data_IF_172163899799
#
_entry.id   IF_172163899799
#
_cell.length_a   1.000
_cell.length_b   1.000
_cell.length_c   1.000
_cell.angle_alpha   90.00
_cell.angle_beta   90.00
_cell.angle_gamma   90.00
#
_symmetry.space_group_name_H-M   'P 1'
#
loop_
_entity.id
_entity.type
_entity.pdbx_description
1 polymer ?
#
# COMPACT_ATOMS: atom_id res chain seq x y z
N UNK A 1 9.03 14.25 23.70
CA UNK A 1 8.53 13.10 23.62
C UNK A 1 6.96 12.61 23.01
N UNK A 2 6.18 13.31 23.88
CA UNK A 2 4.96 13.17 23.64
C UNK A 2 4.18 14.35 22.34
N UNK A 3 5.11 15.35 22.39
CA UNK A 3 4.90 16.08 21.40
C UNK A 3 5.41 16.03 19.49
N UNK A 4 5.95 14.86 19.53
CA UNK A 4 6.29 14.28 18.21
C UNK A 4 5.06 13.85 17.85
N UNK A 5 5.00 14.37 16.66
CA UNK A 5 4.48 13.73 15.72
C UNK A 5 4.09 12.54 15.15
N UNK A 6 4.96 11.55 15.70
CA UNK A 6 5.02 10.01 15.38
C UNK A 6 4.93 9.38 16.42
N UNK A 7 4.76 10.05 17.87
CA UNK A 7 4.35 9.45 19.80
C UNK A 7 3.58 8.76 19.02
N UNK A 8 3.83 7.55 19.67
CA UNK A 8 2.94 5.79 19.72
C UNK A 8 3.14 5.52 21.33
N UNK A 9 2.38 5.90 22.25
CA UNK A 9 2.06 5.90 23.64
C UNK A 9 2.65 4.65 24.21
N UNK A 10 2.35 3.84 23.48
CA UNK A 10 2.15 1.91 24.21
C UNK A 10 4.01 1.56 23.91
N UNK A 11 4.62 1.29 24.87
CA UNK A 11 6.12 0.60 24.49
C UNK A 11 5.80 -0.60 24.24
N UNK A 12 4.85 -1.57 23.96
CA UNK A 12 4.96 -3.17 22.68
C UNK A 12 4.85 -2.74 21.79
N UNK A 13 3.40 -1.78 21.24
CA UNK A 13 3.67 -0.82 19.99
C UNK A 13 4.74 -0.59 19.89
N UNK A 14 5.58 0.21 19.86
CA UNK A 14 7.24 0.68 19.41
C UNK A 14 7.85 -0.28 19.14
N UNK A 15 7.79 -1.40 20.12
CA UNK A 15 9.01 -2.46 20.02
C UNK A 15 8.39 -3.24 19.08
N UNK A 16 6.88 -3.45 18.39
CA UNK A 16 7.16 -4.03 17.38
C UNK A 16 7.12 -3.18 16.14
N UNK A 17 6.47 -2.05 16.21
CA UNK A 17 6.59 -1.22 14.77
C UNK A 17 7.68 -0.38 14.73
N UNK A 18 8.71 -0.34 15.45
CA UNK A 18 10.27 0.64 15.17
C UNK A 18 11.27 -0.40 15.53
N UNK A 19 11.32 -0.92 16.55
CA UNK A 19 12.37 -1.72 16.98
C UNK A 19 12.73 -3.11 15.93
N UNK A 20 11.34 -3.78 16.12
CA UNK A 20 11.34 -5.35 15.64
C UNK A 20 12.47 -5.18 14.41
N UNK A 21 12.92 -6.03 13.97
CA UNK A 21 13.70 -6.17 12.64
C UNK A 21 12.59 -7.45 11.89
N UNK A 22 12.03 -8.10 12.45
CA UNK A 22 11.67 -9.41 11.47
C UNK A 22 9.90 -9.62 12.14
N UNK A 23 9.71 -9.39 10.49
CA UNK A 23 8.24 -9.64 9.86
C UNK A 23 7.88 -10.41 9.76
N UNK A 24 6.64 -10.58 9.31
CA UNK A 24 5.80 -11.40 8.73
C UNK A 24 4.87 -11.28 7.71
N UNK A 25 4.59 -11.27 6.80
CA UNK A 25 3.88 -10.83 5.23
C UNK A 25 2.56 -12.07 5.44
N UNK A 26 1.72 -11.59 5.22
CA UNK A 26 0.75 -12.69 4.44
C UNK A 26 0.24 -12.34 3.34
N UNK A 27 0.04 -13.72 2.46
CA UNK A 27 0.04 -13.79 1.34
C UNK A 27 -0.73 -15.41 0.75
N UNK A 28 -1.08 -15.39 -0.54
CA UNK A 28 -2.06 -16.63 -0.93
C UNK A 28 -3.17 -16.29 -1.91
N UNK A 29 -4.45 -16.61 -0.59
CA UNK A 29 -5.65 -16.34 -1.25
C UNK A 29 -6.52 -16.06 0.17
N UNK A 30 -7.90 -15.64 -0.37
CA UNK A 30 -8.78 -16.11 0.88
C UNK A 30 -8.68 -16.84 2.01
N UNK A 31 -8.84 -17.90 1.29
CA UNK A 31 -8.91 -19.39 1.19
C UNK A 31 -8.05 -20.11 1.96
N UNK A 32 -6.77 -19.74 1.48
CA UNK A 32 -5.60 -20.29 2.18
C UNK A 32 -4.19 -19.29 2.08
N UNK A 33 -4.72 -18.65 3.36
CA UNK A 33 -3.63 -17.64 3.55
C UNK A 33 -1.90 -18.46 4.13
N UNK A 34 -1.39 -17.77 3.17
CA UNK A 34 0.52 -18.30 3.74
C UNK A 34 0.94 -17.13 4.47
N UNK A 35 2.21 -17.56 5.51
CA UNK A 35 3.02 -16.75 6.29
C UNK A 35 4.16 -16.70 5.48
N UNK A 36 4.60 -15.36 4.98
CA UNK A 36 5.68 -15.58 4.65
C UNK A 36 7.06 -14.29 5.87
N UNK A 37 7.89 -14.96 6.15
CA UNK A 37 8.86 -14.14 6.87
C UNK A 37 10.03 -13.30 6.34
N UNK A 38 10.15 -12.31 6.97
CA UNK A 38 10.77 -10.91 6.37
C UNK A 38 11.58 -10.28 7.19
N UNK A 39 13.30 -10.28 6.65
CA UNK A 39 13.76 -9.47 7.51
C UNK A 39 14.01 -8.00 7.11
N UNK A 40 13.74 -7.42 7.89
CA UNK A 40 13.80 -5.61 7.58
C UNK A 40 14.90 -5.24 8.14
N UNK A 41 15.69 -5.65 8.72
CA UNK A 41 16.97 -5.36 8.93
C UNK A 41 17.78 -4.09 9.46
N UNK A 42 16.64 -3.03 9.40
CA UNK A 42 17.00 -1.89 9.58
C UNK A 42 18.03 -1.12 10.48
N UNK A 43 19.07 -1.76 11.24
CA UNK A 43 19.92 -1.57 11.89
C UNK A 43 21.10 -2.31 11.96
N UNK A 44 21.27 -2.98 10.72
CA UNK A 44 21.98 -3.91 9.89
C UNK A 44 23.12 -2.76 9.09
N UNK A 45 24.28 -3.13 8.97
CA UNK A 45 25.42 -1.94 9.34
C UNK A 45 25.03 -1.73 7.36
N UNK A 46 25.22 -0.18 7.44
CA UNK A 46 25.34 0.19 6.14
C UNK A 46 23.86 0.75 5.79
N UNK A 47 22.56 0.00 6.04
CA UNK A 47 20.79 -0.11 6.17
C UNK A 47 21.08 1.34 6.25
N UNK A 48 21.25 2.15 6.92
CA UNK A 48 20.84 3.72 7.84
C UNK A 48 21.15 4.34 6.43
N UNK A 49 22.57 4.61 6.29
CA UNK A 49 23.20 5.30 5.63
C UNK A 49 22.41 5.15 4.36
N UNK A 50 21.97 4.38 3.76
CA UNK A 50 20.68 4.48 2.51
C UNK A 50 19.76 4.58 2.89
N UNK A 51 18.97 3.93 3.81
CA UNK A 51 17.53 5.23 4.10
C UNK A 51 18.01 6.66 3.95
N UNK A 52 18.77 6.77 4.54
CA UNK A 52 19.01 8.65 4.37
C UNK A 52 19.47 8.81 3.31
N UNK A 53 20.02 8.09 1.91
CA UNK A 53 20.53 8.23 0.79
C UNK A 53 19.34 8.38 0.05
N UNK A 54 18.47 7.60 0.18
CA UNK A 54 17.00 7.40 -0.48
C UNK A 54 16.23 8.85 -0.56
N UNK A 55 16.33 9.41 0.72
CA UNK A 55 15.62 10.59 1.09
C UNK A 55 16.50 11.67 0.01
N UNK A 56 18.02 11.47 0.10
CA UNK A 56 18.38 12.84 -0.62
C UNK A 56 18.46 12.43 -2.26
N UNK A 57 18.32 11.39 -2.73
CA UNK A 57 17.84 10.69 -4.33
C UNK A 57 16.63 10.96 -5.00
N UNK A 58 15.37 11.73 -3.76
CA UNK A 58 14.31 12.09 -4.32
C UNK A 58 14.13 13.82 -5.15
N UNK A 59 13.41 13.19 -6.00
CA UNK A 59 13.33 15.02 -7.27
C UNK A 59 13.09 16.24 -6.55
N UNK A 60 12.06 15.85 -5.67
CA UNK A 60 12.19 17.20 -5.07
C UNK A 60 13.93 18.14 -3.77
N UNK A 61 14.80 16.84 -3.85
CA UNK A 61 15.90 17.22 -3.07
C UNK A 61 17.00 17.62 -4.44
N UNK A 62 16.53 16.71 -5.04
CA UNK A 62 17.66 17.15 -6.29
C UNK A 62 17.41 18.73 -7.14
N UNK A 63 16.04 18.75 -6.80
CA UNK A 63 15.53 20.21 -7.63
C UNK A 63 16.37 21.54 -6.63
N UNK A 64 15.79 21.33 -5.23
CA UNK A 64 15.96 22.34 -4.19
C UNK A 64 16.26 21.90 -3.00
N UNK A 65 17.54 21.35 -2.63
CA UNK A 65 18.27 21.02 -1.12
C UNK A 65 17.31 21.16 0.28
N UNK A 66 17.50 22.74 -0.43
CA UNK A 66 17.35 23.63 0.89
C UNK A 66 15.43 23.46 1.70
N UNK A 67 14.86 23.25 0.48
CA UNK A 67 12.85 23.15 0.64
C UNK A 67 13.23 22.09 1.03
N UNK A 68 14.08 21.37 0.57
CA UNK A 68 13.44 19.22 0.99
C UNK A 68 13.56 19.34 2.50
N UNK A 69 14.76 19.45 2.72
CA UNK A 69 15.61 19.86 4.24
C UNK A 69 14.62 20.58 5.00
N UNK A 70 13.82 21.28 4.74
CA UNK A 70 12.84 22.05 5.46
C UNK A 70 11.81 21.49 5.88
N UNK A 71 11.23 20.76 5.40
CA UNK A 71 10.05 19.72 5.28
C UNK A 71 10.17 18.97 5.72
N UNK A 72 11.76 17.99 6.21
CA UNK A 72 12.23 15.96 6.86
C UNK A 72 11.44 16.52 7.77
N UNK A 73 11.16 17.59 8.72
CA UNK A 73 10.25 17.75 10.26
C UNK A 73 8.55 16.92 10.29
N UNK A 74 8.65 16.83 9.18
CA UNK A 74 6.77 16.55 8.67
C UNK A 74 6.60 15.14 8.38
N UNK A 75 5.96 14.11 9.67
CA UNK A 75 6.12 13.40 8.73
C UNK A 75 5.22 12.62 7.77
N UNK A 76 4.11 13.25 7.35
CA UNK A 76 3.14 13.62 6.29
C UNK A 76 4.01 13.60 4.98
N UNK A 77 5.04 14.72 5.10
CA UNK A 77 5.64 15.01 3.60
C UNK A 77 6.96 13.54 3.46
N UNK A 78 7.28 13.30 4.66
CA UNK A 78 8.86 12.12 4.48
C UNK A 78 7.64 10.88 3.98
N UNK A 79 6.49 10.79 4.49
CA UNK A 79 5.90 9.23 4.04
C UNK A 79 5.56 9.32 2.72
N UNK A 80 5.18 10.36 2.16
CA UNK A 80 4.75 10.78 0.53
C UNK A 80 5.93 10.62 -0.49
N UNK A 81 7.05 10.97 0.12
CA UNK A 81 8.64 11.17 -0.61
C UNK A 81 8.79 9.67 -0.43
N UNK A 82 8.80 8.49 0.47
CA UNK A 82 8.85 7.38 0.67
C UNK A 82 8.05 6.19 -0.07
N UNK A 83 6.67 6.41 -0.10
CA UNK A 83 6.10 5.60 -1.07
C UNK A 83 6.41 6.00 -2.52
N UNK A 84 6.69 7.29 -2.84
CA UNK A 84 7.28 7.58 -4.22
C UNK A 84 8.32 6.41 -4.52
N UNK A 85 9.39 7.12 -3.83
CA UNK A 85 10.70 6.21 -3.85
C UNK A 85 11.17 5.13 -3.84
N UNK A 86 10.02 4.48 -3.20
CA UNK A 86 10.50 2.70 -3.16
C UNK A 86 10.04 2.30 -4.68
N UNK A 87 9.28 2.61 -5.40
CA UNK A 87 9.15 1.79 -7.07
C UNK A 87 9.86 2.80 -7.70
N UNK A 88 10.26 3.10 -8.92
CA UNK A 88 11.09 3.19 -9.83
C UNK A 88 10.46 3.55 -11.16
N UNK A 89 9.08 4.44 -10.62
CA UNK A 89 8.05 4.32 -12.41
C UNK A 89 8.92 5.88 -12.59
N UNK A 90 8.71 6.63 -11.95
CA UNK A 90 8.95 8.20 -12.66
C UNK A 90 10.05 8.81 -12.11
N UNK A 91 11.08 7.68 -11.51
CA UNK A 91 12.68 8.61 -10.76
C UNK A 91 13.64 7.41 -11.01
N UNK A 92 14.94 7.70 -10.32
CA UNK A 92 15.38 6.60 -9.83
C UNK A 92 15.73 5.66 -8.08
N UNK A 93 14.50 5.45 -8.02
CA UNK A 93 13.80 4.70 -6.61
C UNK A 93 14.10 3.53 -7.26
N UNK A 94 13.92 3.16 -5.78
CA UNK A 94 14.38 1.92 -5.08
C UNK A 94 14.37 0.28 -5.85
N UNK A 95 12.81 0.42 -6.04
CA UNK A 95 12.60 -1.29 -6.91
C UNK A 95 12.15 -0.90 -8.11
N UNK A 96 12.48 -1.99 -9.21
CA UNK A 96 11.81 -2.00 -10.77
C UNK A 96 10.46 -3.37 -10.16
N UNK A 97 9.33 -2.90 -10.48
CA UNK A 97 7.85 -3.81 -10.46
C UNK A 97 7.91 -4.42 -11.36
N UNK A 98 7.66 -5.77 -11.26
CA UNK A 98 7.27 -6.71 -12.35
C UNK A 98 6.10 -7.50 -12.11
N UNK A 99 4.78 -7.80 -12.76
CA UNK A 99 4.00 -8.79 -12.68
C UNK A 99 3.97 -9.86 -13.91
N UNK A 100 4.99 -9.88 -14.85
CA UNK A 100 5.25 -10.77 -16.08
C UNK A 100 5.84 -12.32 -15.14
N UNK A 101 5.58 -13.19 -15.96
CA UNK A 101 5.91 -14.39 -15.28
C UNK A 101 7.63 -14.53 -15.75
N UNK A 102 8.03 -14.09 -16.69
CA UNK A 102 9.90 -14.07 -16.83
C UNK A 102 10.06 -12.61 -16.48
N UNK A 103 11.20 -13.14 -15.38
CA UNK A 103 11.83 -12.06 -14.77
C UNK A 103 13.49 -11.91 -15.34
N UNK A 104 13.62 -11.83 -16.64
CA UNK A 104 14.86 -11.66 -17.15
C UNK A 104 16.08 -10.59 -17.06
N UNK A 105 16.92 -10.57 -16.63
CA UNK A 105 17.96 -10.07 -16.02
C UNK A 105 17.42 -9.31 -14.41
N UNK A 106 16.99 -9.97 -13.57
CA UNK A 106 16.88 -9.63 -12.25
C UNK A 106 16.53 -10.72 -11.67
N UNK A 107 16.04 -10.56 -10.01
CA UNK A 107 15.59 -11.23 -9.53
C UNK A 107 13.91 -11.61 -9.40
N UNK A 108 13.60 -13.06 -9.52
CA UNK A 108 11.94 -13.37 -9.57
C UNK A 108 11.94 -12.83 -7.92
N UNK A 109 11.03 -11.96 -7.61
CA UNK A 109 10.46 -11.11 -6.35
C UNK A 109 10.10 -12.15 -5.27
N UNK A 110 9.73 -13.44 -5.59
CA UNK A 110 8.81 -14.57 -4.52
C UNK A 110 10.46 -15.05 -3.91
N UNK A 111 11.45 -14.75 -4.28
CA UNK A 111 12.88 -15.14 -4.00
C UNK A 111 13.55 -14.29 -2.95
N UNK A 112 13.02 -13.07 -2.61
CA UNK A 112 13.25 -11.90 -1.63
C UNK A 112 12.86 -12.70 -0.28
N UNK A 113 13.84 -12.62 0.57
CA UNK A 113 13.33 -12.66 2.23
C UNK A 113 13.38 -11.40 2.78
N UNK A 114 13.81 -10.60 2.47
CA UNK A 114 14.28 -9.33 3.32
C UNK A 114 14.55 -7.99 2.25
N UNK A 115 14.85 -6.95 3.12
CA UNK A 115 15.33 -5.47 2.34
C UNK A 115 16.49 -5.24 2.59
N UNK A 116 17.13 -5.94 3.45
CA UNK A 116 19.00 -5.74 3.05
C UNK A 116 19.75 -5.89 2.06
N UNK A 117 19.33 -6.95 1.69
CA UNK A 117 20.38 -7.39 0.28
C UNK A 117 19.61 -6.19 -1.02
N UNK A 118 17.93 -5.58 -1.26
CA UNK A 118 17.71 -4.87 -1.89
C UNK A 118 18.28 -3.77 -1.75
N UNK A 119 18.16 -3.16 -0.73
CA UNK A 119 19.12 -1.63 -0.14
C UNK A 119 20.31 -1.51 -0.62
N UNK A 120 21.19 -2.30 -0.25
CA UNK A 120 22.77 -2.82 -0.17
C UNK A 120 23.13 -2.89 -1.85
N UNK A 121 22.25 -4.05 -2.38
CA UNK A 121 21.84 -3.71 -4.63
C UNK A 121 21.89 -2.64 -5.22
N UNK A 122 20.76 -1.57 -4.54
CA UNK A 122 20.64 -0.53 -5.24
C UNK A 122 21.31 0.64 -4.48
N UNK A 123 22.27 0.86 -3.26
CA UNK A 123 23.25 1.44 -3.51
C UNK A 123 24.51 1.05 -3.60
N UNK A 124 24.86 -0.16 -4.24
CA UNK A 124 26.15 -0.49 -4.83
C UNK A 124 25.93 -0.11 -6.43
N UNK A 125 24.97 -0.21 -6.69
CA UNK A 125 24.68 -0.03 -8.37
C UNK A 125 24.78 1.49 -8.65
N UNK A 126 24.59 2.06 -7.51
CA UNK A 126 24.99 3.79 -7.79
C UNK A 126 23.21 4.21 -7.68
N UNK A 127 22.56 3.89 -7.10
CA UNK A 127 21.21 4.24 -6.76
C UNK A 127 20.29 3.76 -8.15
N UNK A 128 20.61 3.16 -8.63
CA UNK A 128 19.80 2.03 -9.74
C UNK A 128 18.93 1.23 -9.69
N UNK A 129 17.30 1.18 -9.88
CA UNK A 129 16.78 0.27 -9.76
C UNK A 129 16.80 -1.23 -9.30
N UNK A 130 16.09 -1.99 -8.13
CA UNK A 130 16.59 -3.48 -8.21
C UNK A 130 15.66 -4.20 -8.85
N UNK A 131 15.68 -4.85 -9.57
CA UNK A 131 14.82 -6.10 -10.55
C UNK A 131 15.00 -7.34 -9.99
N UNK A 132 13.68 -7.47 -9.45
CA UNK A 132 12.45 -7.10 -9.56
C UNK A 132 11.67 -7.00 -7.92
N UNK A 133 10.72 -6.69 -7.81
CA UNK A 133 9.67 -6.52 -6.65
C UNK A 133 8.34 -6.58 -7.67
N UNK A 134 7.58 -6.75 -6.16
CA UNK A 134 6.29 -6.98 -6.30
C UNK A 134 5.37 -6.47 -4.81
N UNK A 135 3.73 -6.42 -4.68
CA UNK A 135 3.95 -5.38 -3.79
C UNK A 135 4.49 -5.49 -2.35
N UNK A 136 4.50 -6.82 -1.88
CA UNK A 136 4.72 -7.63 -0.43
C UNK A 136 6.55 -7.15 -0.42
N UNK A 137 7.26 -7.11 -1.90
CA UNK A 137 8.35 -6.62 -1.36
C UNK A 137 8.36 -5.14 -1.41
N UNK A 138 7.65 -4.26 -2.48
CA UNK A 138 7.93 -2.62 -2.08
C UNK A 138 7.67 -2.15 -0.33
N UNK A 139 6.47 -3.14 -0.21
CA UNK A 139 5.99 -2.72 1.33
C UNK A 139 6.93 -3.14 2.61
N UNK A 140 7.47 -4.39 2.29
CA UNK A 140 8.72 -5.05 2.96
C UNK A 140 9.71 -4.03 3.15
N UNK A 141 10.42 -3.24 1.85
CA UNK A 141 11.42 -2.31 2.06
C UNK A 141 11.38 -1.04 2.35
N UNK A 142 9.83 -0.26 2.10
CA UNK A 142 9.28 0.71 2.71
C UNK A 142 9.11 0.66 4.54
N UNK A 143 8.77 -0.73 4.68
CA UNK A 143 8.39 -0.69 6.27
C UNK A 143 10.08 -0.79 6.94
N UNK A 144 11.00 -1.52 6.28
CA UNK A 144 12.04 -0.88 6.98
C UNK A 144 13.13 0.43 6.97
N UNK A 145 12.79 1.03 5.59
CA UNK A 145 12.98 2.60 5.57
C UNK A 145 12.23 3.31 6.91
N UNK A 146 11.03 3.33 6.73
CA UNK A 146 10.32 4.09 7.54
C UNK A 146 10.36 3.76 8.72
N UNK A 147 10.76 2.31 9.63
CA UNK A 147 10.98 2.04 10.98
C UNK A 147 12.17 3.02 10.92
N UNK A 148 13.37 2.72 10.17
CA UNK A 148 14.26 3.53 10.21
C UNK A 148 14.63 4.69 10.53
N UNK A 149 13.88 5.35 9.77
CA UNK A 149 13.37 6.69 9.92
C UNK A 149 12.42 6.97 11.15
N UNK A 150 12.32 6.06 12.00
CA UNK A 150 11.03 6.68 13.51
C UNK A 150 9.84 6.76 13.44
N UNK A 151 9.78 6.41 12.41
CA UNK A 151 7.96 6.27 11.92
C UNK A 151 7.25 4.70 12.44
N UNK A 152 6.86 4.68 13.35
CA UNK A 152 6.18 3.59 13.35
C UNK A 152 5.36 3.12 12.48
N UNK A 153 5.73 1.64 11.85
CA UNK A 153 5.17 1.15 10.63
C UNK A 153 5.16 -0.61 10.93
N UNK A 154 3.97 -0.49 10.13
CA UNK A 154 3.44 -2.26 9.64
C UNK A 154 3.05 -2.57 8.55
N UNK A 155 3.17 -3.60 8.15
CA UNK A 155 3.07 -4.07 6.78
C UNK A 155 1.25 -4.68 6.77
N UNK A 156 0.73 -4.69 5.89
CA UNK A 156 -0.72 -5.22 6.29
C UNK A 156 -1.09 -5.74 4.39
N UNK A 157 -1.41 -7.05 4.35
CA UNK A 157 -2.08 -7.52 3.06
C UNK A 157 -3.76 -7.57 3.36
N UNK A 158 -4.19 -6.83 2.10
CA UNK A 158 -5.81 -7.37 1.91
C UNK A 158 -5.70 -8.44 1.35
N UNK A 159 -7.27 -9.07 0.91
CA UNK A 159 -6.98 -10.51 0.47
C UNK A 159 -8.12 -10.10 -0.56
N UNK A 160 -8.54 -10.18 -2.08
CA UNK A 160 -9.64 -9.84 -3.18
C UNK A 160 -9.42 -8.40 -3.10
N UNK A 161 -8.30 -7.92 -3.35
CA UNK A 161 -8.02 -6.55 -3.51
C UNK A 161 -8.34 -5.88 -4.61
N UNK A 162 -9.14 -5.10 -4.70
CA UNK A 162 -10.01 -4.76 -6.48
C UNK A 162 -8.70 -3.25 -6.37
N UNK A 163 -8.28 -3.44 -7.61
CA UNK A 163 -7.27 -2.49 -8.07
C UNK A 163 -8.60 -1.69 -9.23
N UNK A 164 -9.14 -0.08 -8.99
CA UNK A 164 -9.92 0.47 -9.46
C UNK A 164 -8.90 1.61 -10.34
N UNK A 165 -8.79 1.51 -11.46
CA UNK A 165 -8.26 2.19 -12.47
C UNK A 165 -8.89 3.64 -12.88
N UNK A 166 -10.28 3.88 -12.47
CA UNK A 166 -11.38 4.95 -13.05
C UNK A 166 -11.71 5.76 -11.67
N UNK A 167 -11.83 5.34 -10.63
CA UNK A 167 -11.87 5.95 -9.69
C UNK A 167 -13.97 5.72 -9.50
N UNK A 168 -14.44 4.81 -10.14
CA UNK A 168 -15.78 4.61 -9.55
C UNK A 168 -16.21 3.49 -8.70
N UNK A 169 -15.52 2.88 -7.98
CA UNK A 169 -15.55 2.37 -6.34
C UNK A 169 -16.28 0.96 -7.40
N UNK A 170 -15.74 0.87 -8.09
CA UNK A 170 -16.27 -0.68 -8.51
C UNK A 170 -15.36 -1.05 -9.98
N UNK A 171 -15.16 -2.46 -9.78
CA UNK A 171 -14.47 -3.18 -10.32
C UNK A 171 -15.34 -3.74 -11.89
N UNK A 172 -15.04 -3.64 -13.28
CA UNK A 172 -15.67 -4.47 -14.17
C UNK A 172 -15.29 -5.46 -14.33
N UNK A 173 -16.10 -6.80 -14.33
CA UNK A 173 -15.55 -8.06 -15.01
C UNK A 173 -16.41 -8.33 -16.60
N UNK A 174 -15.82 -9.09 -17.07
CA UNK A 174 -16.28 -9.03 -18.43
C UNK A 174 -16.27 -10.36 -18.95
N UNK A 175 -17.39 -11.03 -19.54
CA UNK A 175 -17.73 -12.51 -19.40
C UNK A 175 -18.51 -12.56 -20.88
N UNK A 176 -18.28 -13.85 -21.86
CA UNK A 176 -18.51 -14.03 -23.15
C UNK A 176 -20.05 -14.75 -22.65
N UNK A 177 -20.79 -15.30 -23.67
CA UNK A 177 -22.04 -15.84 -23.43
C UNK A 177 -21.89 -17.10 -23.12
N UNK A 178 -20.88 -17.97 -22.93
CA UNK A 178 -20.85 -19.20 -22.47
C UNK A 178 -20.00 -18.76 -21.11
N UNK A 179 -19.63 -17.86 -20.09
CA UNK A 179 -19.48 -18.09 -18.94
C UNK A 179 -17.85 -17.86 -18.64
N UNK A 180 -16.76 -17.22 -20.03
CA UNK A 180 -15.91 -17.14 -19.82
C UNK A 180 -15.27 -15.95 -19.71
N UNK A 181 -14.39 -15.86 -18.72
CA UNK A 181 -14.08 -14.44 -18.17
C UNK A 181 -13.19 -14.02 -19.49
N UNK A 182 -13.38 -12.81 -19.82
CA UNK A 182 -12.85 -11.95 -20.85
C UNK A 182 -11.21 -11.18 -20.35
N UNK A 183 -10.55 -11.68 -20.93
CA UNK A 183 -9.19 -10.58 -20.38
C UNK A 183 -9.44 -9.08 -21.12
N UNK A 184 -9.79 -8.08 -20.64
CA UNK A 184 -10.14 -6.85 -21.03
C UNK A 184 -9.15 -6.22 -21.24
N UNK A 185 -8.49 -5.13 -22.07
CA UNK A 185 -7.54 -3.97 -21.79
C UNK A 185 -8.20 -3.16 -20.49
N UNK A 186 -9.64 -2.98 -20.14
CA UNK A 186 -9.78 -1.91 -19.17
C UNK A 186 -9.05 -2.69 -17.58
N UNK A 187 -7.78 -1.47 -17.36
CA UNK A 187 -6.95 -2.09 -16.16
C UNK A 187 -7.22 -2.74 -14.87
N UNK A 188 -8.75 -2.84 -14.82
CA UNK A 188 -9.38 -3.00 -13.54
C UNK A 188 -9.54 -4.41 -13.17
N UNK A 189 -9.19 -4.86 -12.34
CA UNK A 189 -8.57 -6.38 -11.86
C UNK A 189 -8.66 -6.40 -10.26
N UNK A 190 -9.45 -7.67 -9.69
CA UNK A 190 -9.33 -8.04 -8.39
C UNK A 190 -7.76 -8.92 -7.49
N UNK A 191 -7.16 -8.33 -7.03
CA UNK A 191 -6.03 -9.35 -6.81
C UNK A 191 -6.46 -10.52 -5.43
N UNK A 192 -5.77 -11.34 -5.89
CA UNK A 192 -5.75 -12.08 -4.81
C UNK A 192 -5.23 -12.22 -3.51
N UNK A 193 -3.93 -10.88 -3.40
CA UNK A 193 -3.82 -10.39 -2.13
C UNK A 193 -3.14 -9.28 -2.86
N UNK A 194 -2.99 -7.96 -1.98
CA UNK A 194 -2.52 -6.72 -2.32
C UNK A 194 -1.93 -6.60 -0.62
N UNK A 195 -0.75 -5.57 -0.67
CA UNK A 195 0.22 -5.71 0.37
C UNK A 195 0.79 -4.32 0.74
N UNK A 196 0.27 -3.10 1.27
CA UNK A 196 0.82 -1.99 1.33
C UNK A 196 1.51 -1.87 3.10
N UNK A 197 1.43 -0.59 3.30
CA UNK A 197 1.64 -0.25 4.85
C UNK A 197 1.00 0.71 5.44
N UNK A 198 1.21 0.46 6.77
CA UNK A 198 0.29 1.93 7.80
C UNK A 198 1.34 2.17 8.46
N UNK A 199 1.41 3.91 8.62
CA UNK A 199 2.35 4.51 9.25
C UNK A 199 1.68 5.14 10.40
N UNK A 200 2.46 5.21 11.71
CA UNK A 200 1.51 5.65 12.57
C UNK A 200 2.02 7.41 12.97
N UNK A 201 0.95 8.27 12.56
CA UNK A 201 1.20 9.45 12.72
C UNK A 201 0.33 10.51 13.24
N UNK A 202 0.24 11.30 13.76
CA UNK A 202 -0.62 13.13 13.64
C UNK A 202 -0.63 13.51 12.04
N UNK A 203 -1.92 14.32 12.13
CA UNK A 203 -2.49 14.82 10.96
C UNK A 203 -2.56 15.95 10.90
N UNK A 204 -2.05 17.20 11.40
CA UNK A 204 -1.93 18.43 11.18
C UNK A 204 -2.63 18.93 10.49
N UNK A 205 -2.51 18.69 9.04
CA UNK A 205 -2.46 19.30 8.29
C UNK A 205 -4.21 18.57 8.31
N UNK A 206 -4.98 17.48 8.50
CA UNK A 206 -6.17 17.61 7.91
C UNK A 206 -7.51 18.19 9.88
N UNK A 207 -8.28 17.95 9.29
CA UNK A 207 -9.45 18.36 10.74
C UNK A 207 -9.33 17.40 11.70
N UNK A 208 -9.07 17.48 12.91
CA UNK A 208 -9.06 16.75 13.78
C UNK A 208 -10.20 15.26 14.01
N UNK A 209 -9.18 14.30 14.43
CA UNK A 209 -9.55 12.94 14.50
C UNK A 209 -9.40 12.14 13.33
N UNK A 210 -8.19 12.16 12.73
CA UNK A 210 -7.69 11.43 11.48
C UNK A 210 -5.82 10.85 11.79
N UNK A 211 -5.72 12.14 13.21
CA UNK A 211 -4.55 10.89 13.39
C UNK A 211 -4.68 9.22 14.08
N UNK A 212 -3.18 8.79 14.05
CA UNK A 212 -2.97 7.49 14.10
C UNK A 212 -2.31 6.83 12.78
N UNK A 213 -3.01 5.52 12.42
CA UNK A 213 -2.95 4.96 11.33
C UNK A 213 -3.02 5.29 9.96
N UNK A 214 -2.47 5.51 9.60
CA UNK A 214 -2.21 5.99 8.00
C UNK A 214 -1.81 4.57 6.87
N UNK A 215 -2.49 4.86 5.88
CA UNK A 215 -2.08 3.51 4.58
C UNK A 215 -1.17 4.57 3.96
N UNK A 216 0.06 3.72 3.30
CA UNK A 216 1.17 4.03 2.67
C UNK A 216 1.04 2.71 1.65
N UNK A 217 1.37 3.08 0.34
CA UNK A 217 1.25 2.25 -0.78
C UNK A 217 2.48 2.64 -1.87
N UNK A 218 3.14 1.45 -1.95
CA UNK A 218 4.65 2.43 -2.72
C UNK A 218 4.08 1.58 -4.10
N UNK A 219 3.45 0.42 -4.29
CA UNK A 219 2.92 -0.27 -5.51
C UNK A 219 2.45 1.18 -6.04
N UNK A 220 3.04 1.14 -7.42
CA UNK A 220 3.16 2.00 -8.69
C UNK A 220 1.85 1.49 -9.14
N UNK A 221 0.31 1.83 -8.54
CA UNK A 221 -0.72 1.70 -9.28
C UNK A 221 -1.21 2.61 -9.73
N UNK A 222 -1.74 3.79 -9.33
CA UNK A 222 -2.18 5.04 -9.41
C UNK A 222 -1.62 5.98 -9.27
N UNK A 223 -1.77 6.82 -10.07
CA UNK A 223 -0.97 8.40 -10.23
C UNK A 223 -1.01 9.06 -9.49
N UNK A 224 -1.15 9.76 -8.22
CA UNK A 224 -1.25 10.88 -7.56
C UNK A 224 -0.58 12.09 -7.19
N UNK A 225 -1.25 13.14 -8.47
CA UNK A 225 -0.22 14.70 -8.24
C UNK A 225 0.71 14.53 -9.12
N UNK A 226 0.48 13.70 -10.10
CA UNK A 226 1.72 13.39 -11.28
C UNK A 226 2.75 12.21 -10.71
N UNK A 227 2.70 11.73 -9.74
CA UNK A 227 3.44 10.71 -9.60
C UNK A 227 2.89 9.50 -9.06
N UNK A 228 3.15 8.32 -8.99
CA UNK A 228 2.86 6.62 -8.72
C UNK A 228 3.53 7.01 -7.36
N UNK A 229 2.57 7.31 -6.50
CA UNK A 229 2.68 7.52 -4.76
C UNK A 229 0.87 7.47 -4.15
N UNK A 230 1.11 6.57 -2.93
CA UNK A 230 -0.23 6.42 -2.54
C UNK A 230 0.09 6.78 -1.16
N UNK A 231 -1.20 7.76 -0.24
CA UNK A 231 -1.11 8.30 1.25
C UNK A 231 -0.49 9.27 1.02
N UNK A 232 -0.14 9.86 2.56
CA UNK A 232 -0.95 8.94 3.62
C UNK A 232 -1.93 9.23 3.87
N UNK A 233 -2.76 8.05 3.78
CA UNK A 233 -4.44 7.98 3.92
C UNK A 233 -5.32 7.37 5.17
N UNK A 234 -5.63 8.22 5.93
CA UNK A 234 -6.33 7.54 7.27
C UNK A 234 -7.13 6.59 7.24
N UNK A 235 -6.57 5.27 7.59
CA UNK A 235 -7.29 4.26 8.18
C UNK A 235 -9.08 4.39 8.20
N UNK A 236 -9.07 5.48 9.44
CA UNK A 236 -10.19 6.37 9.78
C UNK A 236 -10.93 6.91 8.25
N UNK A 237 -10.24 7.20 7.81
CA UNK A 237 -10.84 8.78 6.49
C UNK A 237 -11.65 7.12 5.78
N UNK A 238 -11.11 5.93 5.28
CA UNK A 238 -11.48 5.07 4.70
C UNK A 238 -12.98 4.29 5.27
N UNK A 239 -12.49 4.01 6.72
CA UNK A 239 -13.55 3.19 7.31
C UNK A 239 -14.64 4.33 7.35
N UNK A 240 -14.74 5.32 7.57
CA UNK A 240 -15.96 6.19 7.77
C UNK A 240 -16.62 6.80 5.94
N UNK A 241 -15.56 6.46 5.08
CA UNK A 241 -16.29 6.78 3.74
C UNK A 241 -16.04 8.33 3.14
N UNK A 242 -14.67 8.72 3.76
CA UNK A 242 -14.77 10.00 3.77
C UNK A 242 -13.58 10.51 2.90
N UNK A 243 -13.96 10.48 1.12
CA UNK A 243 -13.49 10.76 0.06
C UNK A 243 -12.75 12.15 -0.16
N UNK A 244 -13.55 13.15 0.66
CA UNK A 244 -12.92 14.24 0.81
C UNK A 244 -11.45 14.42 1.75
N UNK A 245 -10.90 13.55 1.67
CA UNK A 245 -9.78 13.72 3.09
C UNK A 245 -8.59 13.38 1.75
N UNK A 246 -7.37 13.90 2.05
CA UNK A 246 -6.14 13.54 1.25
C UNK A 246 -5.50 12.78 2.68
N UNK A 247 -4.83 11.79 1.85
CA UNK A 247 -4.57 11.75 0.47
C UNK A 247 -5.33 10.33 0.10
N UNK A 248 -5.91 10.28 -1.24
CA UNK A 248 -5.92 9.13 -2.31
C UNK A 248 -6.89 8.17 -1.77
N UNK A 249 -7.74 8.35 -0.88
CA UNK A 249 -9.01 8.06 -0.28
C UNK A 249 -9.51 7.48 -1.09
N UNK A 250 -10.41 8.05 -2.02
CA UNK A 250 -11.44 7.46 -3.12
C UNK A 250 -10.56 5.69 -3.54
N UNK A 251 -9.09 5.78 -3.97
CA UNK A 251 -8.39 4.88 -4.33
C UNK A 251 -8.19 3.58 -3.05
N UNK A 252 -7.90 3.96 -2.03
CA UNK A 252 -7.79 3.16 -1.07
C UNK A 252 -9.54 2.88 -0.49
N UNK A 253 -10.25 3.36 -0.72
CA UNK A 253 -11.07 2.49 -0.39
C UNK A 253 -11.90 1.77 -1.42
N UNK A 254 -11.60 1.94 -2.57
CA UNK A 254 -12.03 1.08 -3.77
C UNK A 254 -11.11 0.03 -3.57
N UNK A 255 -10.14 -0.05 -3.05
CA UNK A 255 -9.78 -1.18 -2.73
C UNK A 255 -10.12 -2.30 -1.71
N UNK A 256 -10.47 -1.96 -0.47
CA UNK A 256 -11.10 -2.57 0.22
C UNK A 256 -12.74 -2.80 0.29
N UNK A 257 -13.42 -1.79 -0.65
CA UNK A 257 -15.08 -1.73 -0.17
C UNK A 257 -15.68 -1.61 -2.15
N UNK A 258 -14.91 -1.93 -2.95
CA UNK A 258 -15.30 -1.73 -4.30
C UNK A 258 -16.21 -3.18 -4.70
N UNK A 259 -17.14 -2.62 -5.54
CA UNK A 259 -18.24 -3.39 -5.87
C UNK A 259 -17.34 -4.19 -7.03
N UNK A 260 -18.03 -5.39 -7.35
CA UNK A 260 -17.63 -6.33 -8.70
C UNK A 260 -18.84 -6.35 -9.46
N UNK A 261 -18.83 -5.30 -10.69
CA UNK A 261 -19.87 -5.79 -11.55
C UNK A 261 -19.55 -6.83 -12.64
N UNK A 262 -20.49 -7.54 -12.98
CA UNK A 262 -20.20 -8.54 -14.05
C UNK A 262 -21.07 -8.20 -15.13
N UNK A 263 -20.29 -7.91 -16.72
CA UNK A 263 -20.91 -7.67 -17.81
C UNK A 263 -20.90 -9.23 -18.60
N UNK A 264 -22.36 -8.96 -19.41
CA UNK A 264 -21.88 -9.93 -20.44
C UNK A 264 -21.75 -9.31 -21.98
N UNK A 265 -20.43 -9.51 -22.36
CA UNK A 265 -20.66 -9.34 -24.05
C UNK A 265 -21.52 -9.70 -25.04
N UNK A 266 -22.44 -9.56 -25.89
CA UNK A 266 -22.87 -10.15 -26.71
C UNK A 266 -22.98 -9.12 -28.11
N UNK A 267 -23.51 -10.21 -28.85
CA UNK A 267 -23.36 -9.34 -30.17
C UNK A 267 -23.51 -7.30 -30.53
N UNK A 268 -24.59 -7.54 -30.00
CA UNK A 268 -25.36 -6.22 -29.51
C UNK A 268 -24.84 -5.10 -28.47
N UNK A 269 -23.69 -5.24 -27.99
CA UNK A 269 -23.54 -4.65 -26.82
C UNK A 269 -22.92 -5.74 -25.46
N UNK A 270 -22.72 -4.95 -24.18
CA UNK A 270 -22.94 -5.43 -22.96
C UNK A 270 -24.03 -5.24 -21.90
N UNK A 271 -24.25 -6.44 -21.60
CA UNK A 271 -25.23 -6.54 -20.71
C UNK A 271 -24.89 -6.56 -19.41
N UNK A 272 -25.42 -5.57 -18.42
CA UNK A 272 -25.16 -5.51 -16.73
C UNK A 272 -25.78 -6.90 -16.06
N UNK A 273 -24.82 -7.54 -15.87
CA UNK A 273 -24.96 -8.77 -14.77
C UNK A 273 -25.28 -8.76 -13.45
N UNK A 274 -25.08 -9.74 -12.18
CA UNK A 274 -25.21 -9.70 -10.93
C UNK A 274 -23.85 -8.31 -10.87
N UNK A 275 -24.14 -7.90 -9.72
CA UNK A 275 -23.14 -7.02 -9.01
C UNK A 275 -22.42 -7.42 -7.66
N UNK A 276 -21.51 -7.88 -7.09
CA UNK A 276 -20.60 -8.81 -6.11
C UNK A 276 -20.68 -7.30 -4.76
N UNK A 277 -21.23 -6.93 -4.42
CA UNK A 277 -20.99 -6.00 -2.89
C UNK A 277 -20.04 -6.45 -1.73
N UNK A 278 -19.42 -7.86 -1.88
CA UNK A 278 -19.24 -8.41 -0.81
C UNK A 278 -18.03 -9.32 -1.00
N UNK A 279 -17.54 -9.49 -1.96
CA UNK A 279 -16.45 -10.26 -2.38
C UNK A 279 -14.93 -9.67 -2.14
N UNK A 280 -14.94 -8.28 -2.71
CA UNK A 280 -13.31 -7.25 -2.27
C UNK A 280 -13.27 -6.89 -0.50
N UNK A 281 -12.18 -7.24 -0.12
CA UNK A 281 -11.50 -6.56 1.32
C UNK A 281 -11.54 -7.31 1.76
N UNK A 282 -11.01 -8.65 1.77
CA UNK A 282 -11.24 -9.77 2.75
C UNK A 282 -9.52 -10.14 3.82
N UNK A 283 -10.20 -10.23 4.84
CA UNK A 283 -8.86 -10.99 6.21
C UNK A 283 -8.31 -9.94 5.87
N UNK A 284 -7.93 -8.24 5.85
CA UNK A 284 -7.31 -7.72 5.88
C UNK A 284 -6.52 -7.73 7.28
N UNK A 285 -4.68 -8.12 6.98
CA UNK A 285 -4.18 -8.59 8.15
C UNK A 285 -2.69 -8.06 8.34
N UNK A 286 -2.27 -8.18 9.50
CA UNK A 286 -1.39 -7.60 10.18
C UNK A 286 -0.50 -9.03 10.91
N UNK A 287 0.75 -8.50 10.92
CA UNK A 287 1.64 -9.42 12.37
C UNK A 287 1.11 -8.81 13.73
N UNK A 288 0.49 -9.97 14.28
CA UNK A 288 0.32 -9.33 15.83
C UNK A 288 1.44 -9.23 16.60
N UNK A 289 1.27 -8.37 17.76
CA UNK A 289 2.44 -7.71 18.64
C UNK A 289 3.00 -8.63 19.27
N UNK A 290 4.23 -8.82 19.45
CA UNK A 290 4.98 -9.63 20.64
C UNK A 290 4.93 -11.55 20.14
N UNK A 291 3.83 -11.30 19.36
CA UNK A 291 3.85 -12.85 18.36
C UNK A 291 3.82 -12.90 17.38
N UNK A 292 4.21 -14.62 16.49
CA UNK A 292 4.03 -14.79 14.94
C UNK A 292 2.70 -14.93 14.24
N UNK A 293 1.66 -14.77 15.17
CA UNK A 293 0.35 -15.13 14.39
C UNK A 293 -0.18 -13.95 13.93
N UNK A 294 -1.20 -14.01 12.95
CA UNK A 294 -1.95 -13.08 11.98
C UNK A 294 -2.71 -12.05 13.15
N UNK A 295 -3.26 -11.33 12.71
CA UNK A 295 -4.00 -10.46 13.63
C UNK A 295 -5.02 -9.58 12.17
N UNK A 296 -6.18 -9.96 12.39
CA UNK A 296 -7.31 -9.84 11.31
C UNK A 296 -7.85 -8.03 11.95
N UNK A 297 -7.39 -7.56 11.08
CA UNK A 297 -7.71 -5.79 11.25
C UNK A 297 -8.75 -5.22 10.29
N UNK A 298 -9.05 -6.33 9.39
CA UNK A 298 -10.84 -5.94 8.55
C UNK A 298 -11.50 -4.87 9.02
N UNK A 299 -11.99 -5.10 10.99
CA UNK A 299 -12.72 -3.98 11.14
C UNK A 299 -12.20 -2.82 11.37
N UNK A 300 -11.05 -2.45 11.11
CA UNK A 300 -10.30 -1.37 11.41
C UNK A 300 -10.46 -0.52 10.10
N UNK A 301 -10.64 -0.85 8.45
CA UNK A 301 -11.44 -0.59 7.51
C UNK A 301 -12.51 -0.47 6.75
N UNK A 302 -13.07 -1.20 7.54
CA UNK A 302 -14.96 -1.32 6.96
C UNK A 302 -15.63 -2.27 8.52
N UNK A 303 -17.09 -1.41 7.58
CA UNK A 303 -17.87 -2.22 8.68
C UNK A 303 -18.43 -3.57 8.51
N UNK A 304 -18.94 -4.38 9.37
CA UNK A 304 -19.58 -5.15 8.93
C UNK A 304 -20.36 -5.54 7.69
N UNK A 305 -20.15 -6.28 6.68
CA UNK A 305 -20.91 -6.53 5.78
C UNK A 305 -22.46 -7.16 5.86
N UNK A 306 -23.58 -6.37 5.25
CA UNK A 306 -24.78 -6.57 5.26
C UNK A 306 -25.36 -6.23 6.89
N UNK A 307 -24.83 -5.32 7.44
CA UNK A 307 -25.60 -4.94 8.60
C UNK A 307 -26.05 -3.60 9.19
N UNK A 308 -25.04 -2.54 8.43
CA UNK A 308 -25.63 -1.15 7.85
C UNK A 308 -25.96 -0.62 6.46
N UNK A 309 -26.87 0.02 6.45
CA UNK A 309 -27.08 0.51 5.00
C UNK A 309 -25.96 1.07 4.02
N UNK A 310 -25.23 0.09 3.58
CA UNK A 310 -24.27 0.29 2.52
C UNK A 310 -24.48 1.31 1.33
N UNK A 311 -25.77 1.75 1.25
CA UNK A 311 -26.61 2.68 0.59
C UNK A 311 -26.42 4.39 0.34
N UNK A 312 -26.00 4.97 1.79
CA UNK A 312 -26.54 6.54 1.51
C UNK A 312 -25.47 7.47 1.33
N UNK A 313 -24.02 7.02 1.29
CA UNK A 313 -23.10 7.80 0.65
C UNK A 313 -22.40 7.53 -1.05
N UNK A 314 -22.41 6.95 -1.50
CA UNK A 314 -22.04 6.18 -2.74
C UNK A 314 -22.72 7.34 -3.83
N UNK A 315 -24.34 7.22 -4.00
CA UNK A 315 -25.22 8.26 -4.78
C UNK A 315 -24.94 9.42 -5.19
N UNK A 316 -24.34 10.43 -3.93
CA UNK A 316 -24.38 12.17 -4.00
C UNK A 316 -23.60 12.50 -5.34
N UNK A 317 -22.47 11.99 -5.76
CA UNK A 317 -21.30 12.64 -6.51
C UNK A 317 -21.33 12.36 -7.83
N UNK A 318 -22.28 11.54 -8.41
CA UNK A 318 -22.48 11.00 -10.03
C UNK A 318 -23.50 12.32 -10.68
N UNK A 319 -23.12 13.41 -10.67
CA UNK A 319 -23.67 13.89 -11.66
C UNK A 319 -23.07 15.12 -12.75
#
# INVERSE_FOLDING_TARGET
FAEDDVFLDNEALRQEYVINEHGLLYQGNKNFIVTAPWNFGQFEDGVGEICLRIMDMNPKFLKDPAYDCSKRGDPVYISRIISAMINSNDDCGVVESSWSEVFTNGVNPSSWNGSVNILRLWDRSGCRPVRYGQCWVLAGVMCTVMRFLGIPTRVVTNFESAHDTNLTLTVDEFYDENGKKLETTQGDSVWNFHVWNECWMARKDLRSGYDGWQVLDATPQEISGGTYCCGPAPVKAIKEGDMDVDYDIPFVFAEVNGDIVHWVLQEGGAEKGQTDTYSIGKFISTKSIGSNTREDITDQYKYPEGKYYHTVFIYIYIY
#
